data_IF_609754144355
#
_entry.id   IF_609754144355
#
_cell.length_a   1.000
_cell.length_b   1.000
_cell.length_c   1.000
_cell.angle_alpha   90.00
_cell.angle_beta   90.00
_cell.angle_gamma   90.00
#
_symmetry.space_group_name_H-M   'P 1'
#
loop_
_entity.id
_entity.type
_entity.pdbx_description
1 polymer ?
#
# COMPACT_ATOMS: atom_id res chain seq x y z
N UNK A 1 -56.25 -33.86 -41.99
CA UNK A 1 -54.96 -34.38 -41.82
C UNK A 1 -54.00 -33.15 -42.26
N UNK A 2 -53.61 -31.88 -41.85
CA UNK A 2 -52.88 -31.41 -42.33
C UNK A 2 -51.44 -31.47 -41.61
N UNK A 3 -50.55 -32.07 -41.98
CA UNK A 3 -49.03 -31.44 -41.52
C UNK A 3 -48.88 -29.88 -41.93
N UNK A 4 -48.34 -28.93 -40.27
CA UNK A 4 -47.92 -27.37 -40.41
C UNK A 4 -46.91 -28.08 -40.56
N UNK A 5 -45.63 -27.63 -41.37
CA UNK A 5 -44.76 -28.11 -41.57
C UNK A 5 -44.41 -26.34 -40.82
N UNK A 6 -43.28 -26.46 -39.86
CA UNK A 6 -42.74 -25.27 -38.85
C UNK A 6 -41.40 -24.89 -40.17
N UNK A 7 -41.25 -23.12 -39.93
CA UNK A 7 -40.22 -23.05 -40.40
C UNK A 7 -39.20 -23.09 -40.21
N UNK A 8 -38.20 -23.72 -40.56
CA UNK A 8 -36.76 -24.09 -40.49
C UNK A 8 -35.83 -22.39 -40.46
N UNK A 9 -36.58 -21.22 -40.55
CA UNK A 9 -35.75 -20.29 -40.49
C UNK A 9 -35.63 -19.80 -38.94
N UNK A 10 -36.26 -20.01 -38.41
CA UNK A 10 -36.37 -19.81 -37.18
C UNK A 10 -35.00 -19.63 -36.28
N UNK A 11 -34.55 -21.39 -36.23
CA UNK A 11 -33.48 -21.82 -35.64
C UNK A 11 -32.17 -20.87 -36.06
N UNK A 12 -32.20 -20.85 -37.43
CA UNK A 12 -30.69 -19.85 -37.47
C UNK A 12 -31.00 -18.40 -37.25
N UNK A 13 -31.55 -17.61 -36.73
CA UNK A 13 -31.13 -16.40 -36.08
C UNK A 13 -31.05 -16.59 -35.05
N UNK A 14 -31.72 -17.48 -34.01
CA UNK A 14 -31.05 -18.18 -32.79
C UNK A 14 -29.51 -18.17 -32.48
N UNK A 15 -28.77 -18.64 -33.42
CA UNK A 15 -27.63 -19.66 -33.56
C UNK A 15 -26.80 -18.38 -33.90
N UNK A 16 -27.38 -17.51 -35.20
CA UNK A 16 -26.37 -15.98 -34.97
C UNK A 16 -26.55 -15.33 -34.18
N UNK A 17 -27.72 -15.36 -33.63
CA UNK A 17 -27.52 -14.24 -32.40
C UNK A 17 -26.79 -14.87 -30.82
N UNK A 18 -26.96 -16.10 -30.98
CA UNK A 18 -25.91 -16.56 -29.92
C UNK A 18 -23.94 -16.43 -30.21
N UNK A 19 -23.73 -16.23 -31.96
CA UNK A 19 -22.39 -16.32 -32.04
C UNK A 19 -22.18 -14.82 -31.96
N UNK A 20 -23.01 -13.64 -31.93
CA UNK A 20 -22.47 -12.70 -31.66
C UNK A 20 -22.56 -12.55 -30.23
N UNK A 21 -23.13 -12.57 -29.50
CA UNK A 21 -22.92 -12.67 -28.36
C UNK A 21 -21.63 -13.23 -27.32
N UNK A 22 -21.01 -14.19 -28.09
CA UNK A 22 -19.65 -14.71 -27.36
C UNK A 22 -18.86 -14.10 -28.59
N UNK A 23 -18.75 -13.15 -29.38
CA UNK A 23 -17.82 -12.64 -29.77
C UNK A 23 -17.40 -10.92 -29.43
N UNK A 24 -18.52 -10.85 -28.22
CA UNK A 24 -18.25 -9.53 -27.53
C UNK A 24 -17.21 -9.57 -26.22
N UNK A 25 -16.61 -10.26 -25.86
CA UNK A 25 -16.07 -10.94 -24.71
C UNK A 25 -14.13 -10.78 -24.66
N UNK A 26 -14.07 -10.58 -25.49
CA UNK A 26 -12.01 -10.64 -26.19
C UNK A 26 -11.56 -9.54 -26.38
N UNK A 27 -12.34 -7.68 -26.59
CA UNK A 27 -11.38 -6.88 -27.10
C UNK A 27 -11.03 -6.52 -25.14
N UNK A 28 -9.95 -7.12 -25.14
CA UNK A 28 -9.54 -6.27 -23.74
C UNK A 28 -8.43 -4.81 -24.35
N UNK A 29 -8.85 -3.72 -23.79
CA UNK A 29 -8.40 -2.50 -24.59
C UNK A 29 -6.84 -2.98 -24.61
N UNK A 30 -6.37 -2.61 -25.64
CA UNK A 30 -4.83 -2.67 -26.16
C UNK A 30 -4.25 -1.25 -25.40
N UNK A 31 -4.28 -1.48 -24.12
CA UNK A 31 -3.15 -0.17 -23.69
C UNK A 31 -2.41 0.11 -24.30
N UNK A 32 -1.79 1.55 -24.86
CA UNK A 32 -0.76 2.01 -25.50
C UNK A 32 0.62 1.53 -25.18
N UNK A 33 1.62 1.04 -26.05
CA UNK A 33 3.04 0.61 -25.44
C UNK A 33 3.49 1.41 -24.13
N UNK A 34 3.22 2.45 -24.23
CA UNK A 34 3.34 4.04 -22.77
C UNK A 34 3.07 3.34 -21.52
N UNK A 35 1.60 2.83 -21.71
CA UNK A 35 0.54 2.54 -20.50
C UNK A 35 1.18 0.52 -20.36
N UNK A 36 1.23 0.07 -20.99
CA UNK A 36 1.89 -1.20 -20.64
C UNK A 36 3.39 -1.04 -20.49
N UNK A 37 3.86 -0.51 -21.19
CA UNK A 37 5.61 -0.43 -20.25
C UNK A 37 5.70 0.65 -18.85
N UNK A 38 4.78 1.29 -18.35
CA UNK A 38 4.49 2.07 -17.18
C UNK A 38 3.71 0.97 -15.94
N UNK A 39 2.97 0.09 -16.51
CA UNK A 39 2.19 -1.16 -15.87
C UNK A 39 3.49 -2.00 -15.57
N UNK A 40 4.39 -2.62 -15.95
CA UNK A 40 5.97 -3.22 -15.85
C UNK A 40 7.04 -2.34 -15.05
N UNK A 41 7.24 -1.27 -15.20
CA UNK A 41 7.68 -0.37 -14.09
C UNK A 41 7.10 -0.41 -13.20
N UNK A 42 5.84 -0.23 -12.79
CA UNK A 42 5.04 -0.21 -11.22
C UNK A 42 5.17 -1.82 -11.09
N UNK A 43 4.87 -2.66 -11.58
CA UNK A 43 5.19 -4.47 -11.02
C UNK A 43 6.42 -4.20 -10.50
N UNK A 44 7.67 -4.10 -11.08
CA UNK A 44 8.51 -3.92 -10.90
C UNK A 44 8.90 -3.54 -9.75
N UNK A 45 8.35 -2.02 -9.03
CA UNK A 45 8.74 -1.24 -8.23
C UNK A 45 8.11 -1.91 -6.77
N UNK A 46 6.56 -2.62 -6.98
CA UNK A 46 5.39 -3.20 -6.12
C UNK A 46 6.71 -4.46 -5.49
N UNK A 47 6.92 -5.21 -6.85
CA UNK A 47 8.19 -6.41 -5.87
C UNK A 47 9.19 -5.86 -5.03
N UNK A 48 9.33 -4.80 -5.60
CA UNK A 48 10.98 -4.10 -4.28
C UNK A 48 10.17 -3.65 -2.95
N UNK A 49 9.05 -3.81 -2.67
CA UNK A 49 8.20 -3.06 -1.41
C UNK A 49 8.42 -3.67 -0.64
N UNK A 50 8.32 -5.36 -0.37
CA UNK A 50 8.82 -6.31 0.60
C UNK A 50 10.52 -6.05 1.66
N UNK A 51 11.08 -5.41 0.53
CA UNK A 51 12.84 -5.34 0.75
C UNK A 51 12.54 -3.79 1.08
N UNK A 52 12.21 -3.19 1.00
CA UNK A 52 11.94 -1.60 1.26
C UNK A 52 11.14 -1.59 2.67
N UNK A 53 10.28 -2.66 3.25
CA UNK A 53 9.76 -2.79 4.41
C UNK A 53 10.33 -3.41 5.13
N UNK A 54 11.60 -4.31 4.85
CA UNK A 54 12.22 -4.93 5.47
C UNK A 54 13.25 -4.02 6.24
N UNK A 55 14.08 -3.46 5.49
CA UNK A 55 15.19 -2.57 5.52
C UNK A 55 14.33 -1.28 6.24
N UNK A 56 13.18 -1.00 6.56
CA UNK A 56 12.57 0.72 7.36
C UNK A 56 12.55 -0.30 9.01
N UNK A 57 12.07 -1.13 8.57
CA UNK A 57 11.74 -2.61 10.09
C UNK A 57 13.14 -2.58 10.61
N UNK A 58 14.01 -2.71 10.34
CA UNK A 58 15.46 -2.56 10.86
C UNK A 58 16.20 -1.32 11.19
N UNK A 59 16.02 -0.58 10.16
CA UNK A 59 15.90 0.66 10.84
C UNK A 59 14.95 1.12 12.18
N UNK A 60 14.19 0.82 12.28
CA UNK A 60 12.96 1.24 13.55
C UNK A 60 13.84 0.56 14.39
N UNK A 61 13.83 -0.79 14.28
CA UNK A 61 14.65 -1.78 15.76
C UNK A 61 15.62 -0.95 16.30
N UNK A 62 17.17 -0.59 15.09
CA UNK A 62 17.87 -0.05 15.20
C UNK A 62 18.10 1.46 16.32
N UNK A 63 16.80 1.93 16.04
CA UNK A 63 16.52 3.61 16.31
C UNK A 63 15.37 2.71 18.28
N UNK A 64 15.01 1.81 18.00
CA UNK A 64 14.48 1.72 19.35
C UNK A 64 15.55 1.08 20.47
N UNK A 65 16.39 0.35 19.69
CA UNK A 65 17.65 -0.24 20.72
C UNK A 65 18.54 1.01 21.18
N UNK A 66 18.70 2.23 20.01
CA UNK A 66 19.27 3.78 20.60
C UNK A 66 18.59 4.10 21.79
N UNK A 67 16.85 4.16 21.81
CA UNK A 67 16.15 4.53 22.60
C UNK A 67 16.78 3.59 24.11
N UNK A 68 16.80 2.75 24.17
CA UNK A 68 17.62 1.83 25.15
C UNK A 68 18.16 2.03 26.11
N UNK A 69 19.68 1.99 25.19
CA UNK A 69 20.87 2.61 25.01
C UNK A 69 21.03 4.41 25.77
N UNK A 70 19.93 4.68 25.82
CA UNK A 70 20.22 6.30 25.94
C UNK A 70 20.69 5.96 27.54
N UNK A 71 21.65 7.23 27.76
CA UNK A 71 22.22 7.64 28.75
C UNK A 71 21.33 8.11 30.30
N UNK A 72 21.10 9.34 29.79
CA UNK A 72 20.28 10.07 30.20
C UNK A 72 18.66 10.52 29.69
N UNK A 73 17.95 11.44 30.53
CA UNK A 73 16.38 11.91 30.07
C UNK A 73 16.52 12.62 28.64
N UNK A 74 17.11 13.17 28.53
CA UNK A 74 17.99 14.48 27.23
C UNK A 74 18.17 13.62 26.27
N UNK A 75 18.94 12.80 26.37
CA UNK A 75 19.55 11.33 25.31
C UNK A 75 18.52 10.96 24.89
N UNK A 76 17.57 10.02 25.85
CA UNK A 76 16.26 9.32 26.17
C UNK A 76 15.31 10.45 24.92
N UNK A 77 15.38 11.21 25.39
CA UNK A 77 14.21 12.35 24.18
C UNK A 77 14.37 12.52 22.94
N UNK A 78 16.01 13.27 22.73
CA UNK A 78 16.46 13.36 21.22
C UNK A 78 16.36 11.93 20.44
N UNK A 79 16.18 10.28 20.85
CA UNK A 79 16.49 9.60 20.22
C UNK A 79 15.10 9.06 20.04
N UNK A 80 14.00 9.08 21.21
CA UNK A 80 12.34 9.10 20.66
C UNK A 80 12.12 10.41 19.61
N UNK A 81 12.61 11.48 19.99
CA UNK A 81 12.19 12.51 18.77
C UNK A 81 12.98 11.84 17.31
N UNK A 82 13.96 11.23 17.17
CA UNK A 82 14.27 10.67 16.18
C UNK A 82 13.60 9.46 15.63
N UNK A 83 13.31 8.65 16.47
CA UNK A 83 12.34 7.28 16.44
C UNK A 83 10.78 8.02 15.37
N UNK A 84 10.36 9.16 16.32
CA UNK A 84 9.00 9.72 16.27
C UNK A 84 8.91 10.38 14.52
N UNK A 85 10.06 10.77 14.46
CA UNK A 85 10.23 11.59 12.69
C UNK A 85 10.38 10.49 11.72
N UNK A 86 10.88 8.95 11.85
CA UNK A 86 11.35 7.99 11.02
C UNK A 86 9.66 7.76 10.65
N UNK A 87 8.85 7.53 11.68
CA UNK A 87 7.30 6.71 11.40
C UNK A 87 6.61 8.08 10.78
N UNK A 88 6.65 9.03 10.70
CA UNK A 88 5.90 10.28 10.49
C UNK A 88 5.63 10.23 8.93
N UNK A 89 6.45 9.56 8.01
CA UNK A 89 6.10 9.68 6.92
C UNK A 89 5.69 8.02 5.77
N UNK A 90 5.33 7.40 6.73
CA UNK A 90 5.05 6.07 6.39
C UNK A 90 3.60 5.19 7.72
N UNK A 91 3.83 5.93 8.96
CA UNK A 91 3.08 4.81 9.97
C UNK A 91 2.96 5.74 11.17
N UNK A 92 1.44 6.77 11.24
CA UNK A 92 1.29 7.93 11.92
C UNK A 92 0.96 7.80 13.34
N UNK A 93 0.18 6.79 13.20
CA UNK A 93 0.19 6.10 14.72
C UNK A 93 0.60 5.58 15.36
N UNK A 94 2.18 5.33 14.49
CA UNK A 94 3.25 4.49 15.74
C UNK A 94 4.04 5.77 15.94
N UNK A 95 4.00 6.78 14.83
CA UNK A 95 4.81 8.67 15.44
C UNK A 95 4.24 8.95 16.71
N UNK A 96 2.97 8.94 16.62
CA UNK A 96 2.09 9.75 17.41
C UNK A 96 2.42 8.97 18.86
N UNK A 97 2.78 7.19 18.68
CA UNK A 97 2.84 6.41 20.29
C UNK A 97 4.33 7.32 20.62
N UNK A 98 5.57 7.41 19.77
CA UNK A 98 6.44 7.94 20.39
C UNK A 98 6.61 9.19 20.78
N UNK A 99 6.03 10.27 20.22
CA UNK A 99 5.41 11.86 21.16
C UNK A 99 4.94 11.52 21.77
N UNK A 100 3.98 10.67 22.29
CA UNK A 100 3.18 10.61 23.59
C UNK A 100 4.56 10.17 24.49
N UNK A 101 5.34 9.72 24.31
CA UNK A 101 6.07 8.85 25.02
C UNK A 101 7.02 10.14 25.52
N UNK A 102 7.31 11.07 24.20
CA UNK A 102 8.62 12.10 24.78
C UNK A 102 7.58 13.14 25.28
N UNK A 103 6.40 13.56 24.92
CA UNK A 103 5.96 14.29 25.91
C UNK A 103 6.30 14.06 27.46
N UNK A 104 5.85 12.49 27.61
CA UNK A 104 5.94 12.31 28.97
C UNK A 104 7.11 12.33 29.77
N UNK A 105 7.86 12.42 28.67
CA UNK A 105 9.07 11.93 29.63
C UNK A 105 9.79 13.27 29.63
N UNK A 106 9.44 14.51 28.79
CA UNK A 106 9.53 15.92 29.25
C UNK A 106 8.74 16.45 30.39
N UNK A 107 7.91 15.78 30.75
CA UNK A 107 7.12 16.52 31.74
C UNK A 107 7.58 16.06 32.98
N UNK A 108 8.11 15.07 33.26
CA UNK A 108 9.14 14.05 34.02
C UNK A 108 9.93 14.85 34.70
N UNK A 109 10.67 14.76 33.31
CA UNK A 109 12.10 15.35 33.90
C UNK A 109 12.22 16.95 33.73
N UNK A 110 11.10 17.75 34.00
CA UNK A 110 10.96 18.87 34.31
C UNK A 110 11.85 20.05 33.76
N UNK A 111 12.44 19.13 32.50
CA UNK A 111 13.63 20.72 32.04
C UNK A 111 12.49 21.07 31.28
N UNK A 112 12.29 22.32 30.87
CA UNK A 112 12.41 23.46 30.24
C UNK A 112 12.71 23.04 28.48
N UNK A 113 14.01 22.67 28.40
CA UNK A 113 14.96 22.41 27.00
C UNK A 113 14.08 21.56 26.29
N UNK A 114 13.75 20.36 26.46
CA UNK A 114 12.87 19.58 26.11
C UNK A 114 11.18 20.26 25.77
N UNK A 115 11.11 20.90 26.19
CA UNK A 115 9.58 21.51 26.23
C UNK A 115 9.92 22.39 24.90
N UNK A 116 10.81 22.89 24.16
CA UNK A 116 11.12 24.20 23.07
C UNK A 116 11.29 23.31 22.06
#
# INVERSE_FOLDING_TARGET
MMLRTLPARSGFLWVLLACISLAGCTRHPKYSLQTEAALERLDAELSRKDRYQQWRQAQNDSLRREVARARNAGDRAWRLFAVSQNYVTYQLDSAAYYVDRLYRLAASAGSEDIRR
#
